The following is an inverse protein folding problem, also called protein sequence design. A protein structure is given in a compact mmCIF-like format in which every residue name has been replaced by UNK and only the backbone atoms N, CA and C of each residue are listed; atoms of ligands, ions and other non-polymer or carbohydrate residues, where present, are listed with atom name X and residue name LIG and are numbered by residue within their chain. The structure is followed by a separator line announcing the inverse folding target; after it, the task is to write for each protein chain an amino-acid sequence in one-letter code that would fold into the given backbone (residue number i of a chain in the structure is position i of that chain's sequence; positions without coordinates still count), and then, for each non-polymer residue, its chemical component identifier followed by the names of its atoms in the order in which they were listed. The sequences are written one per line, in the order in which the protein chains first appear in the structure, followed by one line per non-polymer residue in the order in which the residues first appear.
data_IF_879821453583
#
_entry.id   IF_879821453583
#
_cell.length_a   1.000
_cell.length_b   1.000
_cell.length_c   1.000
_cell.angle_alpha   90.00
_cell.angle_beta   90.00
_cell.angle_gamma   90.00
#
_symmetry.space_group_name_H-M   'P 1'
#
loop_
_entity.id
_entity.type
_entity.pdbx_description
1 polymer ?
#
# COMPACT_ATOMS: atom_id res chain seq x y z
N UNK A 1 -2.99 -16.10 29.99
CA UNK A 1 -3.39 -16.93 28.59
C UNK A 1 -3.48 -18.33 29.00
N UNK A 2 -4.54 -19.23 28.68
CA UNK A 2 -4.85 -20.53 28.49
C UNK A 2 -4.59 -20.91 27.02
N UNK A 3 -4.52 -22.68 26.48
CA UNK A 3 -5.19 -23.10 25.85
C UNK A 3 -4.27 -22.40 24.37
N UNK A 4 -3.52 -21.92 24.63
CA UNK A 4 -2.44 -22.06 23.36
C UNK A 4 -2.11 -23.42 22.63
N UNK A 5 -2.91 -23.01 21.11
CA UNK A 5 -2.63 -24.11 20.48
C UNK A 5 -2.12 -23.20 18.81
N UNK A 6 -1.53 -23.70 18.26
CA UNK A 6 -1.46 -23.29 17.08
C UNK A 6 -1.35 -24.60 15.72
N UNK A 7 -1.72 -25.00 14.47
CA UNK A 7 -2.20 -25.68 13.86
C UNK A 7 -2.74 -25.88 12.16
N UNK A 8 -1.97 -26.56 11.63
CA UNK A 8 -2.21 -26.45 10.33
C UNK A 8 -3.56 -26.37 9.56
N UNK A 9 -3.89 -25.23 9.07
CA UNK A 9 -5.35 -25.26 8.32
C UNK A 9 -4.69 -25.91 7.01
N UNK A 10 -6.40 -26.47 6.27
CA UNK A 10 -6.02 -26.88 4.83
C UNK A 10 -5.38 -26.04 3.59
N UNK A 11 -4.65 -26.62 3.26
CA UNK A 11 -3.35 -25.68 2.35
C UNK A 11 -4.00 -24.92 1.05
N UNK A 12 -3.49 -23.86 1.05
CA UNK A 12 -3.98 -22.94 0.11
C UNK A 12 -2.96 -23.64 -1.04
N UNK A 13 -2.88 -23.57 -2.21
CA UNK A 13 -1.70 -24.29 -3.20
C UNK A 13 -0.53 -23.84 -3.32
N UNK A 14 -0.25 -22.64 -2.74
CA UNK A 14 1.22 -22.06 -2.29
C UNK A 14 1.64 -21.78 -1.27
N UNK A 15 0.41 -21.83 -0.39
CA UNK A 15 0.84 -21.02 0.91
C UNK A 15 0.13 -22.02 2.19
N UNK A 16 1.30 -22.40 3.81
CA UNK A 16 0.89 -23.06 4.72
C UNK A 16 -0.07 -22.24 5.73
N UNK A 17 -1.00 -22.68 5.79
CA UNK A 17 -2.05 -21.47 6.44
C UNK A 17 -1.94 -22.50 8.05
N UNK A 18 -1.49 -21.30 8.71
CA UNK A 18 -1.33 -21.81 10.42
C UNK A 18 -2.55 -20.74 11.34
N UNK A 19 -3.58 -21.72 11.70
CA UNK A 19 -4.01 -20.60 12.75
C UNK A 19 -3.29 -20.82 14.64
N UNK A 20 -3.67 -19.98 14.91
CA UNK A 20 -3.52 -19.43 16.38
C UNK A 20 -4.59 -19.50 17.21
N UNK A 21 -4.65 -20.09 18.54
CA UNK A 21 -5.78 -20.05 19.40
C UNK A 21 -5.33 -20.23 20.20
N UNK A 22 -5.90 -19.11 21.24
CA UNK A 22 -5.66 -18.70 22.73
C UNK A 22 -7.04 -18.67 23.32
N UNK A 23 -7.32 -18.74 24.89
CA UNK A 23 -8.18 -18.09 25.43
C UNK A 23 -7.69 -17.07 26.86
N UNK A 24 -8.20 -15.98 26.36
CA UNK A 24 -7.55 -14.44 27.30
C UNK A 24 -8.86 -13.89 27.85
N UNK A 25 -8.55 -12.99 28.75
CA UNK A 25 -9.08 -12.20 29.80
C UNK A 25 -8.81 -10.71 28.95
N UNK A 26 -8.28 -10.71 28.17
CA UNK A 26 -7.59 -9.48 27.63
C UNK A 26 -8.89 -8.68 26.93
N UNK A 27 -10.34 -9.16 26.48
CA UNK A 27 -11.56 -8.63 26.86
C UNK A 27 -12.49 -8.19 27.70
N UNK A 28 -12.03 -8.79 29.20
CA UNK A 28 -12.44 -8.28 30.02
C UNK A 28 -11.61 -7.47 30.85
N UNK A 29 -12.18 -6.31 31.15
CA UNK A 29 -11.47 -4.79 31.26
C UNK A 29 -11.94 -5.03 32.90
N UNK A 30 -13.00 -5.43 33.60
CA UNK A 30 -13.37 -5.89 35.16
C UNK A 30 -12.24 -7.25 35.82
N UNK A 31 -11.63 -8.25 35.19
CA UNK A 31 -11.01 -9.27 35.54
C UNK A 31 -9.72 -8.53 36.39
N UNK A 32 -9.15 -7.41 36.32
CA UNK A 32 -7.81 -7.00 36.98
C UNK A 32 -6.35 -7.50 36.18
N UNK A 33 -7.11 -8.37 35.15
CA UNK A 33 -5.67 -9.03 34.34
C UNK A 33 -5.47 -8.15 33.42
N UNK A 34 -4.65 -6.65 33.65
CA UNK A 34 -3.55 -6.08 32.82
C UNK A 34 -2.23 -6.40 32.51
N UNK A 35 -1.48 -7.36 32.88
CA UNK A 35 -0.26 -8.11 32.14
C UNK A 35 -0.23 -8.74 31.40
N UNK A 36 1.04 -8.80 30.08
CA UNK A 36 1.27 -8.96 28.94
C UNK A 36 2.25 -10.05 28.98
N UNK A 37 1.91 -11.49 28.45
CA UNK A 37 3.16 -12.44 28.27
C UNK A 37 3.20 -12.99 27.24
N UNK A 38 4.42 -12.86 27.01
CA UNK A 38 4.73 -14.03 25.57
C UNK A 38 4.94 -15.45 25.36
N UNK A 39 4.18 -16.20 24.70
CA UNK A 39 3.87 -17.26 24.54
C UNK A 39 4.61 -18.30 23.33
N UNK A 40 5.04 -19.20 23.41
CA UNK A 40 5.43 -19.76 22.33
C UNK A 40 4.53 -21.45 21.90
N UNK A 41 4.12 -21.16 20.48
CA UNK A 41 3.36 -22.41 19.90
C UNK A 41 4.16 -22.99 19.15
N UNK A 42 4.60 -24.96 18.58
CA UNK A 42 5.17 -25.00 17.78
C UNK A 42 4.14 -25.99 17.45
N UNK A 43 4.51 -25.69 15.50
CA UNK A 43 3.92 -26.26 14.74
C UNK A 43 5.06 -27.19 13.92
N UNK A 44 4.59 -27.98 13.56
CA UNK A 44 5.20 -29.21 12.75
C UNK A 44 5.06 -29.37 11.34
N UNK A 45 5.94 -28.73 10.21
CA UNK A 45 5.31 -29.09 8.79
C UNK A 45 5.23 -30.78 8.34
N UNK A 46 4.19 -31.15 7.42
CA UNK A 46 4.51 -32.55 7.07
C UNK A 46 5.30 -32.58 5.80
N UNK A 47 6.12 -31.07 5.49
CA UNK A 47 7.18 -31.30 4.46
C UNK A 47 7.77 -29.91 4.70
N UNK A 48 9.06 -29.24 4.42
CA UNK A 48 9.87 -28.31 4.22
C UNK A 48 8.80 -26.93 3.88
N UNK A 49 9.15 -25.99 3.75
CA UNK A 49 8.30 -24.97 3.88
C UNK A 49 8.71 -24.56 2.26
N UNK A 50 10.05 -25.11 2.10
CA UNK A 50 10.12 -24.37 0.41
C UNK A 50 9.42 -22.76 0.09
N UNK A 51 9.67 -22.75 -1.23
CA UNK A 51 9.43 -21.36 -1.47
C UNK A 51 7.97 -21.25 -1.15
N UNK A 52 7.44 -22.09 -0.62
CA UNK A 52 5.93 -21.58 -0.05
C UNK A 52 6.02 -20.80 0.95
N UNK A 53 4.63 -19.59 1.41
CA UNK A 53 4.56 -18.72 1.97
C UNK A 53 3.77 -19.22 3.52
N UNK A 54 4.18 -19.10 4.26
CA UNK A 54 3.38 -19.25 5.90
C UNK A 54 2.33 -17.87 5.84
N UNK A 55 1.18 -18.20 6.33
CA UNK A 55 0.11 -17.30 6.39
C UNK A 55 0.02 -17.22 7.77
N UNK A 56 0.34 -16.89 8.79
CA UNK A 56 -0.40 -16.78 10.66
C UNK A 56 -1.69 -16.13 10.84
N UNK A 57 -2.67 -16.52 11.26
CA UNK A 57 -3.71 -16.02 11.58
C UNK A 57 -4.45 -15.13 11.08
N UNK A 58 -5.64 -14.48 11.40
CA UNK A 58 -6.35 -14.02 10.84
C UNK A 58 -6.87 -12.23 11.20
N UNK A 59 -6.63 -11.28 10.18
CA UNK A 59 -6.14 -11.19 9.15
C UNK A 59 -4.87 -12.06 9.12
N UNK A 60 -4.14 -12.42 8.27
CA UNK A 60 -3.35 -13.47 8.25
C UNK A 60 -2.02 -12.66 7.86
N UNK A 61 -0.60 -12.79 9.12
CA UNK A 61 0.37 -12.24 8.86
C UNK A 61 0.81 -13.02 8.08
N UNK A 62 1.96 -13.07 6.29
CA UNK A 62 2.51 -13.40 5.71
C UNK A 62 4.04 -13.82 5.97
N UNK A 63 4.90 -14.88 6.30
CA UNK A 63 6.08 -15.21 6.00
C UNK A 63 6.18 -15.77 5.03
N UNK A 64 7.60 -15.59 4.58
CA UNK A 64 8.42 -16.00 3.63
C UNK A 64 10.20 -16.58 3.89
N UNK A 65 10.54 -17.45 3.66
CA UNK A 65 12.06 -18.02 3.79
C UNK A 65 12.75 -17.24 2.99
N UNK A 66 12.61 -17.13 1.64
CA UNK A 66 13.20 -16.11 1.00
C UNK A 66 13.84 -14.57 1.17
N UNK A 67 15.25 -14.83 1.46
CA UNK A 67 16.38 -13.88 1.90
C UNK A 67 16.07 -13.79 3.68
N UNK A 68 15.61 -14.88 4.03
CA UNK A 68 15.31 -15.09 5.92
C UNK A 68 16.53 -15.35 6.39
N UNK A 69 17.59 -14.97 7.30
CA UNK A 69 17.79 -15.86 8.08
C UNK A 69 17.80 -16.82 8.95
N UNK A 70 17.57 -18.01 8.33
CA UNK A 70 16.80 -19.67 9.08
C UNK A 70 17.35 -19.23 10.78
N UNK A 71 16.53 -20.11 11.90
CA UNK A 71 14.82 -20.32 11.46
C UNK A 71 14.38 -19.12 11.62
N UNK A 72 14.76 -18.20 11.98
CA UNK A 72 13.55 -17.30 11.55
C UNK A 72 12.99 -16.71 9.89
N UNK A 73 11.84 -16.53 9.84
CA UNK A 73 11.40 -16.19 8.51
C UNK A 73 10.98 -14.69 8.53
N UNK A 74 11.51 -13.96 7.21
CA UNK A 74 10.89 -12.98 7.33
C UNK A 74 9.34 -12.84 6.73
N UNK A 75 8.92 -11.10 7.29
CA UNK A 75 7.56 -11.10 7.56
C UNK A 75 7.14 -10.45 6.02
N UNK A 76 6.26 -10.43 5.23
CA UNK A 76 6.28 -10.15 3.97
C UNK A 76 5.57 -8.96 4.58
N UNK A 77 5.89 -7.48 3.36
CA UNK A 77 5.33 -6.47 3.53
C UNK A 77 3.40 -6.65 2.66
N UNK A 78 3.05 -5.44 2.39
CA UNK A 78 1.53 -5.21 1.99
C UNK A 78 1.83 -5.15 0.73
N UNK A 79 2.87 -5.46 0.10
CA UNK A 79 3.14 -5.93 -1.59
C UNK A 79 3.45 -7.11 -1.57
N UNK A 80 3.15 -7.60 -0.97
CA UNK A 80 3.64 -9.25 -0.55
C UNK A 80 4.72 -9.91 -0.66
N UNK A 81 5.10 -10.91 -0.16
CA UNK A 81 6.91 -11.54 0.16
C UNK A 81 8.17 -11.58 -1.66
N UNK A 82 7.22 -10.86 -2.26
CA UNK A 82 7.86 -10.90 -3.40
C UNK A 82 7.81 -9.50 -4.56
N UNK A 83 7.86 -8.18 -3.96
CA UNK A 83 7.31 -6.93 -3.92
C UNK A 83 8.27 -6.96 -5.71
N UNK A 84 7.86 -6.65 -6.94
CA UNK A 84 8.41 -6.04 -8.18
C UNK A 84 9.40 -5.40 -7.54
N UNK A 85 10.32 -5.38 -8.31
CA UNK A 85 11.50 -4.36 -8.01
C UNK A 85 11.21 -3.21 -9.12
N UNK A 86 11.61 -1.85 -8.27
CA UNK A 86 11.44 -0.59 -8.64
C UNK A 86 12.36 -0.60 -9.97
N UNK A 87 11.45 0.39 -10.67
CA UNK A 87 12.05 1.00 -11.68
C UNK A 87 10.86 0.98 -12.93
N UNK A 88 11.09 1.45 -14.15
CA UNK A 88 10.42 2.09 -15.55
C UNK A 88 9.52 0.50 -15.73
N UNK A 89 8.32 0.39 -15.26
CA UNK A 89 7.59 -0.70 -15.77
C UNK A 89 6.42 -1.02 -15.11
N UNK A 90 5.49 -1.47 -15.83
CA UNK A 90 4.05 -1.76 -15.84
C UNK A 90 3.75 -2.11 -14.02
N UNK A 91 4.44 -3.14 -13.77
CA UNK A 91 4.09 -3.89 -12.05
C UNK A 91 5.20 -2.63 -11.34
N UNK A 92 5.92 -2.53 -11.64
CA UNK A 92 6.72 -1.23 -10.73
C UNK A 92 5.44 -0.18 -9.89
N UNK A 93 4.65 0.40 -11.25
CA UNK A 93 3.81 1.49 -10.58
C UNK A 93 2.70 1.13 -10.24
N UNK A 94 2.20 -0.24 -10.51
CA UNK A 94 1.06 -0.70 -9.61
C UNK A 94 1.89 -0.91 -8.41
N UNK A 95 2.62 -1.51 -7.62
CA UNK A 95 3.16 -1.45 -6.58
C UNK A 95 3.30 0.17 -6.50
N UNK A 96 3.80 1.15 -7.05
CA UNK A 96 4.20 2.80 -6.42
C UNK A 96 2.21 3.25 -6.14
N UNK A 97 1.41 2.91 -6.85
CA UNK A 97 -0.23 3.05 -6.16
C UNK A 97 -0.52 2.59 -5.37
N UNK A 98 0.08 0.93 -5.07
CA UNK A 98 -0.39 0.36 -3.64
C UNK A 98 0.03 1.30 -2.73
N UNK A 99 1.49 1.86 -2.79
CA UNK A 99 2.20 2.35 -1.95
C UNK A 99 1.55 3.66 -0.95
N UNK A 100 -0.01 4.14 -1.94
CA UNK A 100 0.00 5.16 -1.46
C UNK A 100 -1.30 4.88 -0.89
N UNK A 101 -1.85 3.84 -0.90
CA UNK A 101 -3.22 3.60 0.09
C UNK A 101 -4.42 4.10 -1.11
N UNK A 102 -4.14 4.00 -1.99
CA UNK A 102 -4.82 4.62 -3.56
C UNK A 102 -6.38 4.03 -4.02
N UNK A 103 -7.32 4.59 -3.64
CA UNK A 103 -8.78 3.76 -3.78
C UNK A 103 -8.86 2.40 -5.00
N UNK A 104 -9.57 1.19 -4.89
CA UNK A 104 -10.11 0.85 -6.19
C UNK A 104 -10.27 1.63 -6.95
N UNK A 105 -10.03 1.21 -8.39
CA UNK A 105 -10.40 1.82 -9.90
C UNK A 105 -9.50 2.93 -9.72
N UNK A 106 -8.82 3.64 -9.11
CA UNK A 106 -7.41 4.47 -9.27
C UNK A 106 -6.88 4.43 -11.11
N UNK A 107 -6.77 5.19 -11.86
CA UNK A 107 -6.31 5.25 -12.87
C UNK A 107 -4.65 5.98 -12.68
N UNK A 108 -4.08 5.46 -13.31
CA UNK A 108 -2.60 6.24 -14.03
C UNK A 108 -2.64 7.15 -15.30
N UNK A 109 -2.99 8.46 -14.62
CA UNK A 109 -2.97 9.05 -15.95
C UNK A 109 -1.85 10.07 -16.97
N UNK A 110 -0.24 10.05 -15.91
CA UNK A 110 0.96 10.06 -16.70
C UNK A 110 1.82 9.30 -15.67
N UNK A 111 2.95 8.95 -16.40
CA UNK A 111 3.96 8.70 -15.59
C UNK A 111 5.06 8.81 -16.09
N UNK A 112 6.16 9.69 -15.34
CA UNK A 112 7.86 10.34 -15.27
C UNK A 112 8.54 9.28 -14.35
N UNK A 113 10.07 8.50 -15.32
CA UNK A 113 10.78 7.69 -14.22
C UNK A 113 11.76 7.57 -15.25
N UNK A 114 13.20 7.65 -14.03
CA UNK A 114 14.37 7.48 -14.49
C UNK A 114 15.14 6.46 -13.74
N UNK A 115 14.40 5.80 -12.83
CA UNK A 115 14.44 4.29 -12.37
C UNK A 115 14.92 4.31 -11.08
N UNK A 116 15.07 5.49 -10.27
CA UNK A 116 15.42 6.13 -9.38
C UNK A 116 14.41 6.50 -8.47
N UNK A 117 13.94 7.61 -9.31
CA UNK A 117 13.14 8.51 -9.09
C UNK A 117 11.30 8.31 -9.85
N UNK A 118 10.22 8.44 -9.67
CA UNK A 118 8.85 8.46 -10.48
C UNK A 118 7.93 9.20 -9.70
N UNK A 119 7.10 9.98 -11.01
CA UNK A 119 6.03 11.00 -10.81
C UNK A 119 5.06 9.88 -11.30
N UNK A 120 4.05 9.92 -10.60
CA UNK A 120 2.58 9.41 -10.97
C UNK A 120 1.59 10.38 -10.87
N UNK A 121 0.64 10.95 -11.94
CA UNK A 121 -0.62 11.40 -11.87
C UNK A 121 -1.89 10.07 -11.86
N UNK A 122 -2.27 10.24 -10.54
CA UNK A 122 -2.93 9.59 -10.02
C UNK A 122 -4.73 10.19 -10.42
N UNK A 123 -5.64 9.41 -10.59
CA UNK A 123 -6.86 9.41 -10.28
C UNK A 123 -7.60 8.93 -10.16
N UNK A 124 -8.83 9.32 -9.34
CA UNK A 124 -10.01 7.84 -9.15
C UNK A 124 -10.91 8.88 -9.02
N UNK A 125 -12.15 7.80 -9.17
CA UNK A 125 -13.51 8.67 -9.36
C UNK A 125 -14.39 8.66 -7.94
N UNK A 126 -14.91 9.83 -8.14
CA UNK A 126 -15.57 10.36 -6.69
C UNK A 126 -17.04 10.11 -7.12
N UNK A 127 -17.70 9.71 -8.45
CA UNK A 127 -18.86 9.70 -8.69
C UNK A 127 -19.79 8.33 -8.00
N UNK A 128 -21.32 8.96 -7.94
CA UNK A 128 -21.67 7.16 -8.00
C UNK A 128 -21.00 6.32 -8.98
N UNK A 129 -21.37 5.05 -8.11
CA UNK A 129 -21.31 3.64 -9.47
C UNK A 129 -21.86 3.87 -10.64
N UNK A 130 -21.97 4.45 -11.93
CA UNK A 130 -22.83 4.75 -12.84
C UNK A 130 -22.73 3.20 -13.90
N UNK A 131 -24.04 2.78 -14.07
CA UNK A 131 -24.64 1.95 -14.93
C UNK A 131 -24.72 1.94 -16.37
N UNK A 132 -24.91 3.27 -16.41
CA UNK A 132 -25.46 3.82 -17.79
C UNK A 132 -24.14 4.70 -18.26
N UNK A 133 -24.35 4.58 -20.02
CA UNK A 133 -22.98 5.31 -20.47
C UNK A 133 -24.02 6.67 -20.93
N UNK A 134 -23.87 7.75 -20.63
CA UNK A 134 -23.88 9.19 -21.04
C UNK A 134 -24.19 9.78 -19.75
N UNK A 135 -23.97 9.73 -18.45
CA UNK A 135 -24.10 10.84 -17.80
C UNK A 135 -23.12 11.42 -16.94
N UNK A 136 -22.89 12.77 -17.18
CA UNK A 136 -21.72 13.46 -16.92
C UNK A 136 -21.60 13.67 -15.39
N UNK A 137 -22.90 13.24 -14.11
CA UNK A 137 -22.65 13.28 -13.11
C UNK A 137 -22.04 12.00 -12.74
N UNK A 138 -21.44 11.34 -13.28
CA UNK A 138 -20.32 9.97 -13.08
C UNK A 138 -18.83 10.98 -13.27
N UNK A 139 -18.76 11.53 -13.90
CA UNK A 139 -17.19 12.38 -14.35
C UNK A 139 -16.67 12.06 -13.40
N UNK A 140 -16.66 12.83 -12.23
CA UNK A 140 -15.96 13.57 -11.44
C UNK A 140 -14.92 12.78 -10.86
N UNK A 141 -13.70 13.20 -10.99
CA UNK A 141 -12.41 12.43 -10.65
C UNK A 141 -11.70 13.44 -9.40
N UNK A 142 -11.09 12.87 -8.47
CA UNK A 142 -10.07 13.12 -8.09
C UNK A 142 -8.33 12.76 -8.44
N UNK A 143 -8.13 13.87 -8.56
CA UNK A 143 -6.27 13.38 -8.90
C UNK A 143 -5.16 13.73 -7.81
N UNK A 144 -3.80 13.10 -8.01
CA UNK A 144 -2.66 13.85 -6.82
C UNK A 144 -1.58 13.28 -7.89
N UNK A 145 -0.81 14.03 -8.08
CA UNK A 145 0.70 14.03 -8.57
C UNK A 145 1.49 13.55 -7.10
N UNK A 146 1.94 12.38 -7.10
CA UNK A 146 2.42 11.44 -6.09
C UNK A 146 4.24 11.82 -6.56
N UNK A 147 5.43 11.78 -5.68
CA UNK A 147 7.01 11.49 -6.23
C UNK A 147 7.02 10.33 -5.31
N UNK A 148 7.94 10.06 -5.69
CA UNK A 148 8.60 8.69 -4.95
C UNK A 148 9.80 8.28 -5.44
N UNK A 149 10.68 7.89 -4.33
CA UNK A 149 12.14 7.58 -4.47
C UNK A 149 12.09 5.65 -4.34
N UNK A 150 13.12 5.39 -5.32
CA UNK A 150 13.58 3.69 -5.38
C UNK A 150 13.64 3.09 -3.64
N UNK A 151 13.35 2.36 -2.56
CA UNK A 151 14.09 1.99 -1.92
C UNK A 151 14.25 0.37 -2.27
N UNK A 152 14.91 -0.11 -1.28
CA UNK A 152 14.91 -1.47 -1.09
C UNK A 152 13.63 -2.86 -1.19
N UNK A 153 12.99 -1.98 -0.42
CA UNK A 153 11.60 -2.68 -0.15
C UNK A 153 10.55 -1.93 -1.10
N UNK A 154 10.78 -1.07 -2.17
CA UNK A 154 9.38 -0.92 -3.09
C UNK A 154 9.75 0.36 -3.25
N UNK A 155 8.94 1.37 -3.98
CA UNK A 155 8.70 2.91 -4.30
C UNK A 155 8.12 3.41 -2.59
N UNK A 156 8.55 4.65 -2.26
CA UNK A 156 8.72 5.51 -0.98
C UNK A 156 8.00 6.83 -1.53
N UNK A 157 6.89 6.72 -1.04
CA UNK A 157 6.51 7.86 -1.47
C UNK A 157 6.63 8.93 -0.33
N UNK A 158 7.22 10.56 -1.05
CA UNK A 158 7.52 11.24 -0.63
C UNK A 158 7.20 13.07 -0.67
N UNK A 159 6.83 13.18 -1.42
CA UNK A 159 5.97 14.45 -1.58
C UNK A 159 4.56 14.23 -2.15
N UNK A 160 3.38 15.39 -2.73
CA UNK A 160 2.66 15.17 -2.92
C UNK A 160 2.08 16.75 -3.75
N UNK A 161 1.43 16.81 -5.10
CA UNK A 161 1.20 18.07 -5.11
C UNK A 161 -0.06 17.86 -6.29
N UNK A 162 -0.49 19.20 -6.74
CA UNK A 162 -0.98 19.44 -8.01
C UNK A 162 -0.35 20.98 -8.51
N UNK A 163 0.52 20.80 -8.13
CA UNK A 163 1.50 22.13 -9.02
C UNK A 163 2.21 21.40 -10.05
N UNK A 164 2.29 22.15 -11.09
CA UNK A 164 3.61 22.01 -12.44
C UNK A 164 5.39 22.22 -11.86
N UNK A 165 6.28 21.81 -12.93
CA UNK A 165 7.40 22.54 -12.64
C UNK A 165 7.95 21.63 -10.88
N UNK A 166 9.27 22.42 -11.08
CA UNK A 166 10.29 21.82 -10.56
C UNK A 166 10.79 22.22 -8.60
N UNK A 167 9.89 23.29 -8.78
CA UNK A 167 10.22 24.18 -7.66
C UNK A 167 9.72 23.56 -6.22
N UNK A 168 8.28 22.72 -6.50
CA UNK A 168 8.03 22.34 -4.97
C UNK A 168 8.57 21.25 -4.94
N UNK A 169 8.61 20.37 -5.61
CA UNK A 169 9.51 19.08 -5.60
C UNK A 169 11.21 18.97 -5.13
N UNK A 170 11.37 20.30 -5.66
CA UNK A 170 13.54 20.55 -5.13
C UNK A 170 13.06 20.93 -3.81
N UNK A 171 12.10 22.17 -3.28
CA UNK A 171 12.15 22.21 -2.31
C UNK A 171 12.15 21.06 -0.87
N UNK A 172 11.61 20.21 -1.45
CA UNK A 172 11.52 18.88 -0.42
C UNK A 172 12.67 17.83 -0.47
N UNK A 173 13.19 18.16 -1.65
CA UNK A 173 14.07 17.07 -2.11
C UNK A 173 15.29 17.67 -3.44
N UNK A 174 16.12 18.07 -2.88
CA UNK A 174 16.82 19.00 -3.67
C UNK A 174 17.85 18.19 -5.35
N UNK A 175 17.78 17.09 -4.30
CA UNK A 175 18.51 16.25 -5.56
C UNK A 175 17.72 15.70 -6.23
N UNK A 176 16.01 16.04 -6.57
CA UNK A 176 15.34 15.57 -7.36
C UNK A 176 15.50 15.75 -8.70
N UNK A 177 15.33 14.72 -9.82
CA UNK A 177 16.12 15.19 -11.04
C UNK A 177 15.31 15.74 -12.08
N UNK A 178 15.71 17.16 -12.55
CA UNK A 178 15.72 18.38 -13.06
C UNK A 178 14.72 17.83 -14.10
N UNK A 179 14.96 16.78 -15.61
CA UNK A 179 14.59 16.13 -16.18
C UNK A 179 12.88 15.53 -15.73
N UNK A 180 12.86 14.99 -15.04
CA UNK A 180 11.65 14.49 -14.60
C UNK A 180 10.82 15.62 -13.98
N UNK A 181 10.85 16.97 -13.60
CA UNK A 181 9.78 17.89 -13.44
C UNK A 181 10.14 19.12 -14.05
N UNK A 182 10.57 19.46 -15.17
CA UNK A 182 10.55 20.62 -15.77
C UNK A 182 9.24 20.69 -16.85
N UNK A 183 8.99 19.37 -17.23
CA UNK A 183 7.92 19.61 -18.10
C UNK A 183 6.62 19.14 -17.61
N UNK A 184 6.15 19.20 -16.21
CA UNK A 184 5.03 18.80 -15.76
C UNK A 184 4.29 20.36 -15.60
N UNK A 185 3.13 19.92 -16.78
CA UNK A 185 2.13 20.64 -16.23
C UNK A 185 1.45 20.82 -14.76
N UNK A 186 1.00 22.28 -14.25
CA UNK A 186 0.16 21.69 -13.54
C UNK A 186 -1.08 20.79 -13.75
N UNK A 187 -1.47 20.01 -12.61
CA UNK A 187 -2.67 19.08 -12.69
C UNK A 187 -4.08 19.33 -12.93
N UNK A 188 -4.91 19.51 -13.95
CA UNK A 188 -6.32 19.77 -13.69
C UNK A 188 -6.86 20.33 -13.13
N UNK A 189 -7.46 21.49 -12.88
CA UNK A 189 -8.14 22.11 -11.69
C UNK A 189 -9.35 21.24 -11.77
N UNK A 190 -10.07 20.68 -12.52
CA UNK A 190 -11.22 19.24 -12.18
C UNK A 190 -10.41 18.28 -11.17
N UNK A 191 -9.62 17.71 -11.66
CA UNK A 191 -9.18 16.78 -10.71
C UNK A 191 -8.37 17.31 -9.01
N UNK A 192 -8.12 18.66 -9.29
CA UNK A 192 -7.72 18.82 -7.90
C UNK A 192 -8.75 20.54 -7.54
N UNK A 193 -9.76 20.72 -7.19
CA UNK A 193 -10.76 21.83 -7.06
C UNK A 193 -10.41 22.14 -5.72
N UNK A 194 -9.17 23.16 -6.05
CA UNK A 194 -8.93 24.17 -5.22
C UNK A 194 -10.73 24.67 -4.31
N UNK A 195 -11.22 24.26 -3.07
CA UNK A 195 -12.32 24.61 -2.73
C UNK A 195 -12.16 25.96 -2.74
N UNK A 196 -12.57 27.08 -4.04
CA UNK A 196 -12.51 28.15 -3.88
C UNK A 196 -14.30 28.47 -3.17
N UNK A 197 -13.84 29.24 -1.55
CA UNK A 197 -15.10 29.17 -0.73
C UNK A 197 -16.30 30.39 -1.74
N UNK A 198 -16.90 29.89 -2.51
CA UNK A 198 -18.09 30.91 -2.98
C UNK A 198 -18.49 31.97 -2.09
N UNK A 199 -18.07 32.86 -2.94
CA UNK A 199 -18.67 34.27 -2.42
C UNK A 199 -20.29 34.02 -2.06
N UNK A 200 -20.50 34.20 -0.83
CA UNK A 200 -22.34 34.33 -0.39
C UNK A 200 -22.50 35.44 -1.17
N UNK A 201 -23.76 35.77 -2.48
CA UNK A 201 -24.52 36.54 -2.77
C UNK A 201 -25.28 37.56 -1.28
N UNK A 202 -24.61 38.47 -1.35
CA UNK A 202 -25.31 39.68 -0.52
C UNK A 202 -26.33 39.88 -1.07
N UNK A 203 -27.71 39.25 -0.42
CA UNK A 203 -29.27 40.04 -0.80
C UNK A 203 -29.06 41.57 -0.35
#
# INVERSE_FOLDING_TARGET
MRDLKAELTAPGANTVQVQVTFTSPSGDRRSGCTESATAKARVKLPEPLGERELAVGYPAAVFTADGAALPALRLCGDLGCTPPATGCTTGSYEQAVQAVDAPAHTYRDAEHCDGKWLVLDISWPTGPVCGDPGNDACAPRLGDRWFYKAEEAGWKPFFRTATGGCRAVREREPDFPTALCTSLEPLAPSLHPAYSPTATPTS
#
